data_IF_942532950962
#
_entry.id   IF_942532950962
#
_cell.length_a   1.000
_cell.length_b   1.000
_cell.length_c   1.000
_cell.angle_alpha   90.00
_cell.angle_beta   90.00
_cell.angle_gamma   90.00
#
_symmetry.space_group_name_H-M   'P 1'
#
loop_
_entity.id
_entity.type
_entity.pdbx_description
1 polymer ?
#
# COMPACT_ATOMS: atom_id res chain seq x y z
N UNK A 1 -12.23 -14.22 -1.56
CA UNK A 1 -11.61 -14.86 -2.63
C UNK A 1 -9.92 -13.76 -3.35
N UNK A 2 -10.79 -13.03 -3.86
CA UNK A 2 -9.24 -12.04 -4.62
C UNK A 2 -8.59 -11.14 -3.49
N UNK A 3 -9.22 -10.54 -2.47
CA UNK A 3 -8.39 -9.63 -1.67
C UNK A 3 -7.30 -10.69 -0.70
N UNK A 4 -7.70 -11.99 -0.60
CA UNK A 4 -6.66 -12.58 0.29
C UNK A 4 -5.66 -12.99 -0.66
N UNK A 5 -5.71 -13.01 -2.50
CA UNK A 5 -4.52 -13.59 -3.28
C UNK A 5 -4.06 -12.18 -3.41
N UNK A 6 -4.39 -10.82 -3.59
CA UNK A 6 -3.69 -9.38 -3.77
C UNK A 6 -3.06 -9.18 -2.07
N UNK A 7 -3.30 -9.77 -1.25
CA UNK A 7 -2.56 -9.25 0.18
C UNK A 7 -1.67 -10.03 0.04
N UNK A 8 -1.89 -11.60 -0.59
CA UNK A 8 -0.36 -12.65 -0.66
C UNK A 8 1.08 -12.03 -1.63
N UNK A 9 0.37 -11.39 -2.83
CA UNK A 9 1.05 -10.51 -3.95
C UNK A 9 1.92 -9.72 -3.14
N UNK A 10 1.17 -8.46 -2.39
CA UNK A 10 1.78 -7.03 -2.17
C UNK A 10 2.88 -7.89 -0.89
N UNK A 11 2.58 -8.88 0.14
CA UNK A 11 3.44 -9.81 0.98
C UNK A 11 4.58 -10.05 0.40
N UNK A 12 4.49 -10.98 -0.65
CA UNK A 12 5.35 -11.33 -1.66
C UNK A 12 6.50 -9.93 -1.92
N UNK A 13 5.80 -9.44 -2.43
CA UNK A 13 6.56 -7.90 -3.10
C UNK A 13 7.05 -7.18 -1.75
N UNK A 14 6.62 -7.18 -0.75
CA UNK A 14 7.26 -6.41 0.96
C UNK A 14 8.75 -7.71 0.62
N UNK A 15 8.81 -8.84 0.73
CA UNK A 15 9.69 -10.03 0.87
C UNK A 15 10.74 -9.20 -0.25
N UNK A 16 10.25 -9.55 -1.43
CA UNK A 16 11.44 -9.46 -2.85
C UNK A 16 12.00 -7.80 -2.80
N UNK A 17 11.09 -7.03 -2.90
CA UNK A 17 11.45 -5.25 -2.84
C UNK A 17 12.87 -5.18 -1.88
N UNK A 18 13.71 -4.10 -2.77
CA UNK A 18 14.94 -3.92 -2.19
C UNK A 18 14.60 -3.14 -1.15
N UNK A 19 15.41 -2.60 -0.51
CA UNK A 19 14.88 -1.86 1.14
C UNK A 19 14.99 0.05 0.40
N UNK A 20 16.05 -0.10 -0.45
CA UNK A 20 15.77 1.04 -1.04
C UNK A 20 14.35 1.72 -1.86
N UNK A 21 13.40 0.91 -2.00
CA UNK A 21 12.42 0.90 -2.75
C UNK A 21 11.22 1.18 -1.35
N UNK A 22 11.03 0.41 -0.11
CA UNK A 22 10.71 0.64 0.73
C UNK A 22 10.90 1.58 1.65
N UNK A 23 12.05 2.25 1.67
CA UNK A 23 12.49 3.42 2.39
C UNK A 23 12.19 4.91 1.85
N UNK A 24 11.61 4.56 0.02
CA UNK A 24 11.34 5.31 -0.34
C UNK A 24 9.46 5.90 0.15
N UNK A 25 9.32 5.11 0.85
CA UNK A 25 7.61 5.71 1.13
C UNK A 25 7.80 6.47 2.34
N UNK A 26 6.89 7.82 2.42
CA UNK A 26 6.42 9.26 2.87
C UNK A 26 5.69 8.92 3.78
N UNK A 27 4.82 8.03 3.69
CA UNK A 27 3.97 7.81 4.17
C UNK A 27 4.14 6.36 5.39
N UNK A 28 3.15 6.70 6.45
CA UNK A 28 2.97 5.75 7.72
C UNK A 28 1.66 5.78 7.83
N UNK A 29 0.85 4.40 7.61
CA UNK A 29 2.11 3.08 7.46
C UNK A 29 2.40 3.31 6.11
N UNK A 30 3.71 2.35 5.67
CA UNK A 30 3.54 2.42 4.21
C UNK A 30 2.80 2.26 3.28
N UNK A 31 2.95 2.63 1.99
CA UNK A 31 2.07 2.20 0.52
C UNK A 31 1.62 0.75 0.66
N UNK A 32 2.61 0.20 0.62
CA UNK A 32 2.12 -1.62 1.01
C UNK A 32 1.68 -1.74 1.70
N UNK A 33 1.42 -1.53 3.24
CA UNK A 33 0.59 -1.86 4.14
C UNK A 33 -0.80 -0.84 4.09
N UNK A 34 -0.49 0.12 3.78
CA UNK A 34 -1.82 1.02 3.54
C UNK A 34 -2.65 0.23 2.73
N UNK A 35 -2.03 -0.51 1.24
CA UNK A 35 -3.09 -1.29 0.21
C UNK A 35 -3.47 -2.71 1.13
N UNK A 36 -2.88 -3.29 1.88
CA UNK A 36 -3.19 -4.20 2.70
C UNK A 36 -4.34 -4.26 3.87
N UNK A 37 -4.51 -2.93 4.62
CA UNK A 37 -4.93 -2.50 5.35
C UNK A 37 -6.61 -1.80 4.95
N UNK A 38 -6.02 -1.33 3.41
CA UNK A 38 -7.59 -0.63 2.65
C UNK A 38 -8.29 -1.93 1.83
N UNK A 39 -7.27 -3.43 1.04
CA UNK A 39 -8.08 -4.30 1.13
C UNK A 39 -8.47 -4.57 1.98
N UNK A 40 -8.50 -4.73 3.06
CA UNK A 40 -9.02 -5.84 4.25
C UNK A 40 -10.41 -5.14 4.58
N UNK A 41 -10.14 -3.69 4.94
CA UNK A 41 -11.57 -2.65 5.38
C UNK A 41 -12.44 -2.38 4.35
N UNK A 42 -11.87 -2.47 3.18
CA UNK A 42 -13.18 -1.81 1.67
C UNK A 42 -13.47 -2.92 0.79
N UNK A 43 -12.66 -4.10 0.77
CA UNK A 43 -12.48 -4.94 -0.14
C UNK A 43 -11.85 -4.85 -1.83
N UNK A 44 -12.01 -5.57 -2.75
CA UNK A 44 -10.79 -5.92 -3.73
C UNK A 44 -10.91 -4.17 -4.35
N UNK A 45 -12.17 -3.72 -4.69
CA UNK A 45 -12.40 -2.65 -6.12
C UNK A 45 -11.86 -1.50 -5.00
N UNK A 46 -12.49 -1.19 -4.01
CA UNK A 46 -12.06 0.18 -3.20
C UNK A 46 -11.11 0.17 -2.58
N UNK A 47 -10.54 -0.95 -2.28
CA UNK A 47 -8.89 -0.79 -1.55
C UNK A 47 -7.80 -0.70 -2.46
N UNK A 48 -8.50 -1.10 -4.11
CA UNK A 48 -7.32 -0.86 -5.01
C UNK A 48 -7.12 0.25 -5.17
N UNK A 49 -8.39 1.49 -5.66
CA UNK A 49 -8.96 2.60 -5.82
C UNK A 49 -8.22 3.42 -4.84
N UNK A 50 -8.18 3.30 -3.57
CA UNK A 50 -7.80 3.85 -2.06
C UNK A 50 -5.84 3.79 -2.37
N UNK A 51 -5.49 2.65 -2.58
CA UNK A 51 -3.91 2.10 -2.94
C UNK A 51 -3.11 2.80 -3.86
N UNK A 52 -3.82 2.70 -5.01
CA UNK A 52 -3.46 3.52 -5.93
C UNK A 52 -3.38 4.75 -6.13
N UNK A 53 -4.00 5.56 -5.42
CA UNK A 53 -4.00 6.94 -5.29
C UNK A 53 -3.16 7.17 -4.38
N UNK A 54 -3.01 6.45 -2.98
CA UNK A 54 -2.04 6.38 -2.50
C UNK A 54 -0.74 7.01 -3.32
N UNK A 55 -0.36 6.07 -3.87
CA UNK A 55 1.16 5.81 -4.67
C UNK A 55 1.36 6.32 -5.31
N UNK A 56 0.01 7.42 -5.97
CA UNK A 56 -0.05 8.61 -7.02
C UNK A 56 0.39 10.14 -6.16
N UNK A 57 0.46 9.54 -5.19
CA UNK A 57 0.67 10.89 -4.06
C UNK A 57 2.00 10.79 -3.12
N UNK A 58 2.34 9.45 -2.92
CA UNK A 58 3.58 9.10 -2.03
C UNK A 58 5.35 9.70 -2.55
N UNK A 59 4.86 11.10 -3.13
CA UNK A 59 6.17 11.76 -3.29
C UNK A 59 6.06 13.18 -2.94
N UNK A 60 7.48 13.95 -2.99
CA UNK A 60 7.65 14.72 -2.09
C UNK A 60 6.71 16.18 -2.79
N UNK A 61 6.34 16.94 -1.91
CA UNK A 61 6.45 17.44 -0.52
C UNK A 61 5.48 16.78 0.42
N UNK A 62 4.74 15.35 -0.21
CA UNK A 62 3.55 14.59 0.72
C UNK A 62 4.32 13.42 1.39
N UNK A 63 4.12 13.97 2.80
CA UNK A 63 4.13 11.74 3.77
C UNK A 63 3.00 12.50 5.06
N UNK A 64 3.12 11.70 5.89
CA UNK A 64 2.98 12.06 7.28
C UNK A 64 2.20 10.78 7.35
N UNK A 65 1.11 10.89 8.44
CA UNK A 65 0.03 9.74 8.95
C UNK A 65 -0.91 9.53 7.98
N UNK A 66 -1.44 8.74 7.38
CA UNK A 66 -2.89 8.41 6.79
C UNK A 66 -3.24 7.05 6.43
N UNK A 67 -4.31 6.65 7.21
CA UNK A 67 -4.54 5.54 6.88
C UNK A 67 -5.66 5.33 6.67
N UNK A 68 -6.34 3.90 5.69
CA UNK A 68 -7.81 3.74 4.77
C UNK A 68 -8.97 3.53 5.97
#
# INVERSE_FOLDING_TARGET
MLVKLSIKFIKLYQRLAPTKIREGCRFEPTCSNYAILALTKYGFIKGWKMAINRLKRCKYPNGGEDYP
#
